data_IF_087046589446
#
_entry.id   IF_087046589446
#
_cell.length_a   1.000
_cell.length_b   1.000
_cell.length_c   1.000
_cell.angle_alpha   90.00
_cell.angle_beta   90.00
_cell.angle_gamma   90.00
#
_symmetry.space_group_name_H-M   'P 1'
#
loop_
_entity.id
_entity.type
_entity.pdbx_description
1 polymer ?
#
# COMPACT_ATOMS: atom_id res chain seq x y z
N UNK A 1 22.15 35.45 -2.05
CA UNK A 1 20.72 35.75 -2.31
C UNK A 1 20.74 35.21 -3.82
N UNK A 2 21.99 34.37 -4.37
CA UNK A 2 21.74 33.80 -6.08
C UNK A 2 22.92 32.73 -5.91
N UNK A 3 22.44 31.84 -5.34
CA UNK A 3 22.74 30.37 -5.67
C UNK A 3 22.44 28.89 -5.75
N UNK A 4 21.08 29.46 -6.05
CA UNK A 4 19.99 28.65 -6.20
C UNK A 4 19.68 28.25 -7.80
N UNK A 5 20.43 29.16 -8.55
CA UNK A 5 19.69 29.11 -9.92
C UNK A 5 20.94 27.99 -10.99
N UNK A 6 21.72 27.24 -10.35
CA UNK A 6 23.00 26.94 -11.09
C UNK A 6 22.68 25.07 -10.91
N UNK A 7 22.23 24.65 -10.17
CA UNK A 7 22.13 23.40 -9.57
C UNK A 7 20.44 23.05 -9.64
N UNK A 8 20.11 22.21 -10.72
CA UNK A 8 18.63 21.94 -10.76
C UNK A 8 17.87 21.19 -10.00
N UNK A 9 18.35 20.76 -8.94
CA UNK A 9 17.59 20.34 -7.94
C UNK A 9 17.95 20.47 -6.29
N UNK A 10 16.96 20.87 -4.99
CA UNK A 10 17.55 21.36 -3.70
C UNK A 10 18.28 19.91 -3.73
N UNK A 11 19.20 20.54 -2.68
CA UNK A 11 20.44 19.35 -2.07
C UNK A 11 19.90 18.68 -1.06
N UNK A 12 19.88 16.86 -1.22
CA UNK A 12 19.34 16.04 -0.76
C UNK A 12 19.67 15.65 1.37
N UNK A 13 18.56 15.28 1.49
CA UNK A 13 18.36 15.06 3.14
C UNK A 13 19.88 14.89 3.61
N UNK A 14 20.41 15.08 4.77
CA UNK A 14 21.80 14.58 5.41
C UNK A 14 20.67 13.69 6.18
N UNK A 15 21.91 12.32 6.68
CA UNK A 15 21.68 11.40 6.90
C UNK A 15 20.92 11.57 8.67
N UNK A 16 21.37 12.84 9.02
CA UNK A 16 21.28 13.19 10.79
C UNK A 16 19.85 14.06 10.59
N UNK A 17 19.92 14.41 9.41
CA UNK A 17 18.32 15.22 9.18
C UNK A 17 16.91 14.21 8.76
N UNK A 18 18.06 13.24 8.51
CA UNK A 18 16.10 11.94 8.11
C UNK A 18 16.33 11.03 9.49
N UNK A 19 18.08 11.05 10.55
CA UNK A 19 17.11 10.72 11.88
C UNK A 19 16.31 11.65 12.59
N UNK A 20 16.47 12.71 12.47
CA UNK A 20 16.01 13.65 13.49
C UNK A 20 14.58 13.67 12.95
N UNK A 21 14.18 13.68 11.54
CA UNK A 21 12.79 13.15 11.06
C UNK A 21 11.72 12.01 11.49
N UNK A 22 12.46 11.03 11.56
CA UNK A 22 12.13 9.68 11.79
C UNK A 22 11.73 10.06 13.79
N UNK A 23 12.78 10.14 14.59
CA UNK A 23 12.62 10.40 15.97
C UNK A 23 11.46 11.66 16.38
N UNK A 24 11.50 12.53 15.33
CA UNK A 24 10.10 13.38 15.89
C UNK A 24 8.89 12.77 15.42
N UNK A 25 8.68 12.16 14.52
CA UNK A 25 7.40 11.95 14.16
C UNK A 25 7.23 10.55 15.38
N UNK A 26 8.03 9.16 15.65
CA UNK A 26 7.57 8.61 16.74
C UNK A 26 7.62 8.99 17.85
N UNK A 27 8.12 9.84 18.06
CA UNK A 27 7.98 10.39 19.91
C UNK A 27 6.82 11.54 19.65
N UNK A 28 6.41 12.18 18.50
CA UNK A 28 5.06 12.91 18.43
C UNK A 28 4.59 11.57 18.84
N UNK A 29 3.14 12.15 20.17
CA UNK A 29 1.71 11.78 20.87
C UNK A 29 0.83 11.24 19.76
N UNK A 30 0.08 10.17 19.94
CA UNK A 30 -1.06 10.17 19.22
C UNK A 30 -1.48 11.24 18.86
N UNK A 31 -1.64 11.73 17.05
CA UNK A 31 -2.12 12.82 16.62
C UNK A 31 -3.99 12.40 16.52
N UNK A 32 -4.82 13.00 16.83
CA UNK A 32 -6.16 13.35 16.37
C UNK A 32 -6.39 12.93 14.35
N UNK A 33 -5.16 13.59 13.75
CA UNK A 33 -5.20 13.65 12.38
C UNK A 33 -5.74 15.08 12.14
N UNK A 34 -5.99 16.25 13.00
CA UNK A 34 -6.45 16.96 12.97
C UNK A 34 -5.42 18.63 12.92
N UNK A 35 -4.42 18.49 14.11
CA UNK A 35 -3.46 19.04 14.12
C UNK A 35 -2.15 19.50 12.92
N UNK A 36 -2.36 20.63 12.49
CA UNK A 36 -1.14 20.97 11.33
C UNK A 36 0.22 20.00 11.86
N UNK A 37 0.61 19.48 10.38
CA UNK A 37 1.81 18.84 10.45
C UNK A 37 2.90 19.09 10.71
N UNK A 38 3.86 18.57 11.38
CA UNK A 38 4.97 19.35 12.21
C UNK A 38 6.11 19.56 11.50
N UNK A 39 5.99 18.55 10.23
CA UNK A 39 7.22 19.48 8.77
C UNK A 39 6.67 20.60 8.03
N UNK A 40 7.02 21.36 7.89
CA UNK A 40 6.97 22.80 6.95
C UNK A 40 6.61 21.40 5.46
N UNK A 41 5.72 22.24 4.64
CA UNK A 41 6.08 22.34 2.87
C UNK A 41 7.45 22.17 2.39
N UNK A 42 7.85 22.83 2.29
CA UNK A 42 9.49 22.85 1.95
C UNK A 42 10.09 21.48 2.50
N UNK A 43 10.01 20.99 3.59
CA UNK A 43 10.94 20.17 4.23
C UNK A 43 10.08 18.27 3.73
N UNK A 44 9.00 18.65 3.69
CA UNK A 44 8.31 17.23 2.97
C UNK A 44 8.26 17.03 1.06
N UNK A 45 8.50 18.58 1.07
CA UNK A 45 8.51 18.02 -0.71
C UNK A 45 9.74 18.01 -0.95
N UNK A 46 10.59 18.29 -0.40
CA UNK A 46 12.69 17.91 -0.26
C UNK A 46 12.54 16.56 -0.04
N UNK A 47 11.92 16.00 1.05
CA UNK A 47 11.93 14.23 1.14
C UNK A 47 11.32 13.26 0.19
N UNK A 48 9.98 13.93 -0.04
CA UNK A 48 9.30 13.81 -1.15
C UNK A 48 9.90 13.36 -2.53
N UNK A 49 10.66 14.82 -3.11
CA UNK A 49 12.34 14.67 -3.86
C UNK A 49 12.77 13.86 -4.27
N UNK A 50 13.21 13.85 -2.75
CA UNK A 50 14.96 12.85 -2.80
C UNK A 50 14.27 11.19 -2.58
N UNK A 51 13.19 10.93 -2.40
CA UNK A 51 12.76 9.90 -2.09
C UNK A 51 12.08 9.10 -3.33
N UNK A 52 11.78 9.75 -4.35
CA UNK A 52 11.20 9.54 -5.53
C UNK A 52 12.11 9.39 -6.63
N UNK A 53 13.40 10.14 -6.14
CA UNK A 53 14.76 9.95 -7.06
C UNK A 53 15.60 8.40 -6.76
N UNK A 54 15.36 8.32 -5.06
CA UNK A 54 15.77 7.07 -4.58
C UNK A 54 15.08 5.97 -5.49
N UNK A 55 13.90 6.02 -5.31
CA UNK A 55 12.72 4.69 -5.65
C UNK A 55 12.87 4.54 -7.32
N UNK A 56 13.37 5.48 -8.40
CA UNK A 56 13.57 5.25 -9.94
C UNK A 56 14.64 4.55 -10.09
N UNK A 57 15.82 4.68 -9.25
CA UNK A 57 17.09 4.01 -9.35
C UNK A 57 16.77 2.12 -8.94
N UNK A 58 16.13 2.02 -8.48
CA UNK A 58 15.07 0.35 -8.01
C UNK A 58 14.56 0.05 -9.33
N UNK A 59 14.42 -1.19 -9.91
CA UNK A 59 13.90 -2.01 -10.83
C UNK A 59 12.39 -1.79 -10.27
N UNK A 60 11.57 -1.92 -11.24
CA UNK A 60 10.11 -2.31 -10.99
C UNK A 60 9.53 -3.50 -10.71
N UNK A 61 10.11 -4.40 -10.64
CA UNK A 61 10.22 -5.51 -9.79
C UNK A 61 11.61 -6.02 -9.20
N UNK A 62 11.78 -5.31 -7.68
CA UNK A 62 12.55 -5.25 -6.88
C UNK A 62 13.11 -6.93 -6.88
N UNK A 63 14.41 -7.55 -7.15
CA UNK A 63 14.99 -8.65 -6.62
C UNK A 63 15.89 -8.20 -5.19
N UNK A 64 15.48 -9.09 -4.14
CA UNK A 64 15.94 -8.83 -2.69
C UNK A 64 16.44 -9.82 -2.40
N UNK A 65 18.11 -9.75 -2.18
CA UNK A 65 18.94 -11.17 -1.56
C UNK A 65 19.49 -10.82 -0.25
N UNK A 66 18.87 -11.21 0.84
CA UNK A 66 19.68 -11.36 1.93
C UNK A 66 19.65 -12.57 2.69
N UNK A 67 20.89 -12.44 3.69
CA UNK A 67 20.89 -13.42 4.57
C UNK A 67 20.40 -13.39 6.27
N UNK A 68 19.70 -12.24 6.60
CA UNK A 68 18.90 -11.47 7.53
C UNK A 68 17.57 -11.80 7.53
N UNK A 69 16.61 -12.10 8.47
CA UNK A 69 15.49 -12.14 8.78
C UNK A 69 14.67 -10.80 8.19
N UNK A 70 13.42 -11.01 7.45
CA UNK A 70 12.57 -10.29 6.61
C UNK A 70 11.14 -9.41 7.62
N UNK A 71 11.28 -8.79 7.44
CA UNK A 71 9.61 -8.09 8.06
C UNK A 71 9.14 -7.77 6.86
N UNK A 72 7.70 -8.38 6.77
CA UNK A 72 7.20 -8.15 5.76
C UNK A 72 5.88 -7.51 6.79
N UNK A 73 5.15 -5.92 6.18
CA UNK A 73 3.92 -5.56 6.58
C UNK A 73 3.34 -5.50 5.42
N UNK A 74 1.84 -5.54 6.06
CA UNK A 74 0.48 -5.42 4.73
C UNK A 74 0.63 -3.74 4.80
N UNK A 75 -1.42 -3.50 4.87
CA UNK A 75 -2.24 -2.71 4.85
C UNK A 75 -1.58 -1.75 5.88
N UNK A 76 -1.83 -0.69 6.35
CA UNK A 76 -1.48 0.56 6.95
C UNK A 76 -3.00 1.51 7.09
N UNK A 77 -3.43 2.06 6.33
CA UNK A 77 -4.26 2.67 5.63
C UNK A 77 -4.85 3.96 6.95
N UNK A 78 -3.48 5.06 6.74
CA UNK A 78 -3.60 5.89 7.65
C UNK A 78 -3.09 5.26 9.38
N UNK A 79 -3.33 4.07 9.87
CA UNK A 79 -3.04 3.75 11.18
C UNK A 79 -1.78 3.81 11.34
N UNK A 80 -1.12 5.08 12.03
CA UNK A 80 0.56 5.30 12.33
C UNK A 80 0.56 5.03 13.94
N UNK A 81 -0.60 5.04 14.58
CA UNK A 81 -0.10 4.28 15.81
C UNK A 81 0.14 2.64 15.62
N UNK A 82 -0.65 1.77 14.66
CA UNK A 82 -0.15 0.57 14.77
C UNK A 82 1.09 0.58 13.90
N UNK A 83 1.92 1.48 13.25
CA UNK A 83 3.27 1.33 12.56
C UNK A 83 4.06 1.59 13.96
N UNK A 84 3.86 2.11 14.79
CA UNK A 84 4.86 2.69 16.09
C UNK A 84 4.80 1.25 16.85
N UNK A 85 3.38 0.50 17.49
CA UNK A 85 3.60 -0.84 17.81
C UNK A 85 3.94 -1.48 17.13
N UNK A 86 3.85 -1.90 15.72
CA UNK A 86 4.81 -3.06 15.09
C UNK A 86 6.47 -2.52 15.70
N UNK A 87 6.86 -0.98 15.13
CA UNK A 87 8.31 -0.92 15.57
C UNK A 87 8.56 -0.78 17.07
N UNK A 88 7.73 -0.61 17.78
CA UNK A 88 7.86 -1.18 19.35
C UNK A 88 8.54 -2.88 19.39
N UNK A 89 7.48 -3.28 18.87
CA UNK A 89 7.38 -4.73 19.10
C UNK A 89 8.45 -5.32 18.46
N UNK A 90 8.73 -5.03 17.15
CA UNK A 90 9.90 -5.91 16.55
C UNK A 90 11.35 -4.97 16.63
N UNK A 91 11.57 -4.35 16.82
CA UNK A 91 12.87 -3.06 16.64
C UNK A 91 12.34 -2.52 15.77
N UNK A 92 13.53 -1.19 15.62
CA UNK A 92 13.28 -0.13 14.97
C UNK A 92 13.76 -0.24 13.26
N UNK A 93 13.14 -0.20 12.47
CA UNK A 93 14.07 -0.14 10.98
C UNK A 93 15.12 0.39 10.94
N UNK A 94 16.41 -0.80 10.40
CA UNK A 94 17.97 -0.43 10.32
C UNK A 94 18.19 -0.42 11.86
N UNK A 95 17.87 -1.00 12.78
CA UNK A 95 18.12 -0.85 14.20
C UNK A 95 18.80 -2.07 14.31
N UNK A 96 18.75 -2.73 13.43
CA UNK A 96 19.55 -4.31 13.48
C UNK A 96 19.36 -4.82 11.44
N UNK A 97 19.62 -5.84 11.61
CA UNK A 97 20.35 -6.83 10.48
C UNK A 97 18.65 -7.08 9.38
N UNK A 98 17.78 -6.90 10.30
CA UNK A 98 16.37 -7.24 9.72
C UNK A 98 16.19 -6.39 8.36
N UNK A 99 15.46 -6.90 7.15
CA UNK A 99 15.24 -6.32 5.94
C UNK A 99 13.53 -6.06 6.18
N UNK A 100 13.14 -5.28 5.83
CA UNK A 100 11.50 -4.39 5.21
C UNK A 100 11.07 -4.20 4.82
N UNK A 101 9.87 -4.94 4.08
CA UNK A 101 9.33 -5.16 2.88
C UNK A 101 7.88 -4.58 3.19
N UNK A 102 7.22 -2.99 3.07
CA UNK A 102 6.40 -2.80 2.26
C UNK A 102 4.91 -3.01 1.59
N UNK A 103 4.03 -3.52 1.74
CA UNK A 103 3.47 -4.73 0.45
C UNK A 103 2.42 -3.18 -0.25
N UNK A 104 2.12 -2.15 0.43
CA UNK A 104 1.38 -1.14 -0.03
C UNK A 104 0.34 -0.35 0.90
N UNK A 105 -0.63 0.50 0.29
CA UNK A 105 -1.74 1.04 1.39
C UNK A 105 -1.75 1.49 2.59
N UNK A 106 -0.48 2.19 1.96
CA UNK A 106 -0.48 3.69 2.99
C UNK A 106 -0.98 4.34 3.87
N UNK A 107 -1.90 5.20 3.06
CA UNK A 107 -2.94 5.96 3.61
C UNK A 107 -4.05 5.72 3.19
N UNK A 108 -5.00 6.70 2.87
CA UNK A 108 -6.57 6.47 3.45
C UNK A 108 -7.26 6.23 4.06
N UNK A 109 -8.85 6.16 4.81
CA UNK A 109 -9.35 5.52 5.33
C UNK A 109 -9.10 5.98 7.04
N UNK A 110 -8.00 5.99 7.03
CA UNK A 110 -7.47 6.97 8.74
C UNK A 110 -6.69 8.28 8.50
N UNK A 111 -6.82 8.69 9.59
CA UNK A 111 -6.22 10.28 9.53
C UNK A 111 -4.80 10.49 9.79
N UNK A 112 -3.81 9.37 9.59
CA UNK A 112 -2.40 9.70 9.80
C UNK A 112 -1.31 9.28 8.80
N UNK A 113 -1.89 9.38 7.43
CA UNK A 113 -1.42 8.89 6.31
C UNK A 113 -0.02 9.55 6.01
N UNK A 114 0.00 10.78 5.87
CA UNK A 114 1.26 11.93 6.41
C UNK A 114 2.23 11.53 7.23
N UNK A 115 1.85 10.89 8.42
CA UNK A 115 2.76 10.30 9.19
C UNK A 115 3.52 9.05 8.71
N UNK A 116 2.76 8.35 8.66
CA UNK A 116 3.17 6.98 7.68
C UNK A 116 4.28 7.09 6.94
N UNK A 117 3.89 8.07 5.19
CA UNK A 117 4.61 8.55 4.28
C UNK A 117 6.20 8.92 5.00
N UNK A 118 5.64 10.18 5.49
CA UNK A 118 7.42 10.92 5.60
C UNK A 118 7.51 10.15 6.35
N UNK A 119 7.36 9.25 7.72
CA UNK A 119 8.68 8.12 8.03
C UNK A 119 9.21 7.03 7.52
N UNK A 120 8.22 6.51 6.42
CA UNK A 120 8.62 5.53 5.62
C UNK A 120 9.82 5.69 4.38
N UNK A 121 9.66 7.17 3.91
CA UNK A 121 10.21 7.95 3.39
C UNK A 121 11.70 7.89 3.67
N UNK A 122 11.60 8.54 4.95
CA UNK A 122 12.86 8.86 5.62
C UNK A 122 13.41 7.72 5.63
N UNK A 123 12.99 6.63 6.04
CA UNK A 123 13.90 5.30 6.60
C UNK A 123 14.01 4.91 5.19
N UNK A 124 13.79 4.88 4.21
CA UNK A 124 13.78 4.46 2.87
C UNK A 124 15.17 4.59 2.35
N UNK A 125 15.11 6.46 2.60
CA UNK A 125 16.43 7.32 2.52
C UNK A 125 17.62 6.87 3.44
N UNK A 126 17.18 6.53 4.71
CA UNK A 126 18.29 6.47 5.36
C UNK A 126 18.96 5.13 5.28
N UNK A 127 18.19 3.66 4.93
CA UNK A 127 18.43 2.64 4.91
C UNK A 127 17.93 1.62 3.80
N UNK A 128 18.56 2.32 2.53
CA UNK A 128 17.70 2.02 1.23
C UNK A 128 17.97 0.28 0.86
N UNK A 129 19.36 -0.18 1.35
CA UNK A 129 19.03 -1.23 1.15
C UNK A 129 18.60 -2.87 2.42
N UNK A 130 18.07 -1.75 3.55
CA UNK A 130 17.18 -2.53 4.61
C UNK A 130 15.86 -2.32 4.45
N UNK A 131 15.29 -1.34 3.72
CA UNK A 131 13.56 -0.58 3.47
C UNK A 131 13.61 -1.05 2.02
N UNK A 132 12.29 -1.53 1.88
CA UNK A 132 11.38 -1.95 0.51
C UNK A 132 9.68 -1.44 0.75
N UNK A 133 9.55 -0.38 -0.22
CA UNK A 133 8.14 0.32 -0.64
C UNK A 133 7.56 -0.29 -1.95
N UNK A 134 6.69 -1.15 -1.77
CA UNK A 134 5.72 -1.29 -3.02
C UNK A 134 4.55 -0.43 -3.33
N UNK A 135 3.88 -0.61 -4.05
CA UNK A 135 2.82 0.34 -4.41
C UNK A 135 1.83 -0.66 -4.16
N UNK A 136 0.45 -0.17 -3.46
CA UNK A 136 -0.81 -0.53 -3.04
C UNK A 136 -1.78 0.00 -4.29
N UNK A 137 -2.89 -0.40 -4.28
CA UNK A 137 -3.94 0.30 -5.29
C UNK A 137 -4.49 1.77 -4.37
N UNK A 138 -4.32 2.03 -2.99
CA UNK A 138 -4.58 3.28 -2.59
C UNK A 138 -3.28 4.32 -2.81
N UNK A 139 -2.28 4.29 -3.44
CA UNK A 139 -1.47 5.10 -4.03
C UNK A 139 -1.58 5.44 -5.06
N UNK A 140 -2.92 6.04 -5.53
CA UNK A 140 -3.22 5.92 -6.72
C UNK A 140 -3.98 7.61 -6.80
N UNK A 141 -3.86 8.15 -7.82
CA UNK A 141 -4.49 9.91 -7.26
C UNK A 141 -5.60 10.21 -7.52
N UNK A 142 -6.55 9.43 -8.36
CA UNK A 142 -7.88 9.18 -8.58
C UNK A 142 -8.66 8.68 -6.31
N UNK A 143 -8.11 7.69 -6.00
CA UNK A 143 -8.43 7.04 -4.72
C UNK A 143 -7.51 7.64 -3.78
N UNK A 144 -6.72 8.38 -3.64
CA UNK A 144 -6.40 9.18 -2.47
C UNK A 144 -7.55 10.43 -2.42
N UNK A 145 -8.00 10.72 -3.53
CA UNK A 145 -9.02 12.14 -3.56
C UNK A 145 -10.53 11.35 -3.23
N UNK A 146 -10.64 10.47 -3.19
CA UNK A 146 -11.86 9.77 -2.55
C UNK A 146 -12.28 9.59 -1.10
N UNK A 147 -10.87 8.74 -0.73
CA UNK A 147 -10.92 8.34 0.31
C UNK A 147 -9.99 8.92 1.45
N UNK A 148 -9.43 10.10 1.47
CA UNK A 148 -9.44 11.00 2.07
C UNK A 148 -8.54 11.89 2.08
N UNK A 149 -6.88 10.81 1.78
CA UNK A 149 -5.30 11.25 1.92
C UNK A 149 -5.38 12.68 1.58
N UNK A 150 -5.96 12.87 0.14
CA UNK A 150 -5.81 14.01 -0.28
C UNK A 150 -6.42 16.00 0.71
N UNK A 151 -7.67 15.26 0.87
CA UNK A 151 -8.19 16.05 2.33
C UNK A 151 -7.32 16.51 3.58
N UNK A 152 -6.62 15.16 3.50
CA UNK A 152 -5.66 15.15 4.79
C UNK A 152 -4.55 15.97 4.63
N UNK A 153 -3.70 15.94 3.55
CA UNK A 153 -2.93 16.73 3.20
C UNK A 153 -3.02 18.16 3.13
N UNK A 154 -4.65 18.68 2.28
CA UNK A 154 -5.20 19.99 2.35
C UNK A 154 -5.24 21.04 3.75
N UNK A 155 -6.00 19.52 4.61
CA UNK A 155 -5.67 20.32 6.13
C UNK A 155 -4.50 20.20 7.19
N UNK A 156 -3.79 19.88 6.83
CA UNK A 156 -2.96 19.59 7.71
C UNK A 156 -1.69 20.03 6.93
N UNK A 157 -1.40 20.12 5.71
CA UNK A 157 -0.18 20.82 5.06
C UNK A 157 -0.93 21.84 3.83
N UNK A 158 -0.01 21.24 2.49
CA UNK A 158 -0.83 21.96 1.46
C UNK A 158 -1.05 21.13 0.30
N UNK A 159 -2.12 21.14 -0.76
CA UNK A 159 -2.14 20.27 -1.65
C UNK A 159 -1.01 20.17 -2.84
N UNK A 160 0.36 20.96 -2.70
CA UNK A 160 1.58 21.15 -3.08
C UNK A 160 2.26 19.84 -2.47
N UNK A 161 1.83 19.20 -0.91
CA UNK A 161 2.52 18.34 -0.46
C UNK A 161 1.80 16.90 -1.00
N UNK A 162 0.41 16.96 -1.24
CA UNK A 162 0.11 15.71 -1.71
C UNK A 162 0.16 15.78 -3.23
N UNK A 163 0.83 16.36 -4.12
CA UNK A 163 1.22 16.35 -5.42
C UNK A 163 2.43 16.00 -5.47
N UNK A 164 3.61 16.53 -4.57
CA UNK A 164 4.70 15.82 -4.71
C UNK A 164 5.07 14.16 -4.11
N UNK A 165 3.79 13.96 -2.86
CA UNK A 165 3.62 12.47 -2.32
C UNK A 165 3.21 11.50 -4.11
N UNK A 166 2.36 12.16 -4.27
CA UNK A 166 1.54 11.22 -6.08
C UNK A 166 2.71 11.11 -6.58
N UNK A 167 3.80 12.01 -6.89
CA UNK A 167 5.27 12.00 -7.85
C UNK A 167 6.22 10.58 -6.68
N UNK A 168 6.02 10.68 -5.67
CA UNK A 168 6.63 9.57 -5.26
C UNK A 168 6.00 7.74 -5.14
N UNK A 169 4.47 8.04 -4.73
CA UNK A 169 3.98 6.85 -5.70
C UNK A 169 4.07 6.16 -7.19
N UNK A 170 3.91 7.67 -8.10
CA UNK A 170 4.29 7.23 -9.34
C UNK A 170 5.77 6.66 -9.34
N UNK A 171 6.62 6.86 -8.94
CA UNK A 171 7.75 5.94 -8.83
C UNK A 171 8.25 4.71 -7.85
N UNK A 172 6.82 4.49 -6.93
CA UNK A 172 7.00 2.76 -6.42
C UNK A 172 6.91 1.28 -7.09
N UNK A 173 8.00 0.98 -6.14
CA UNK A 173 7.96 -0.69 -7.22
C UNK A 173 7.05 -1.53 -7.22
N UNK A 174 6.25 -2.24 -7.91
CA UNK A 174 5.52 -3.19 -8.42
C UNK A 174 5.52 -4.54 -7.25
N UNK A 175 6.44 -5.15 -7.18
CA UNK A 175 6.48 -5.98 -6.73
C UNK A 175 7.67 -6.37 -6.86
N UNK A 176 8.27 -7.40 -5.19
CA UNK A 176 9.51 -8.05 -4.86
C UNK A 176 9.52 -9.50 -5.49
N UNK A 177 10.62 -10.09 -5.91
CA UNK A 177 11.62 -11.05 -5.52
C UNK A 177 12.46 -11.63 -4.06
N UNK A 178 12.10 -11.96 -3.21
CA UNK A 178 13.03 -12.22 -2.30
C UNK A 178 13.96 -13.24 -2.32
N UNK A 179 14.89 -13.54 -2.48
CA UNK A 179 15.83 -14.81 -2.73
C UNK A 179 15.35 -15.59 -3.66
N UNK A 180 14.97 -15.24 -4.80
CA UNK A 180 14.67 -16.15 -5.86
C UNK A 180 13.59 -17.35 -5.47
N UNK A 181 12.46 -16.90 -4.62
CA UNK A 181 12.10 -18.03 -3.51
C UNK A 181 10.82 -17.73 -3.26
N UNK A 182 10.41 -16.43 -2.54
CA UNK A 182 9.21 -15.78 -2.58
C UNK A 182 8.59 -14.37 -3.40
N UNK A 183 7.85 -14.31 -4.00
CA UNK A 183 6.94 -13.33 -5.00
C UNK A 183 6.37 -12.36 -3.89
N UNK A 184 6.29 -11.07 -4.09
CA UNK A 184 5.24 -10.39 -2.87
C UNK A 184 4.89 -9.40 -4.05
N UNK A 185 3.50 -8.87 -3.94
CA UNK A 185 3.07 -7.72 -4.17
C UNK A 185 2.07 -7.05 -3.45
N UNK A 186 0.90 -6.23 -3.94
CA UNK A 186 -0.37 -5.83 -3.05
C UNK A 186 -1.17 -6.81 -3.16
N UNK A 187 -1.59 -6.77 -4.47
CA UNK A 187 -3.03 -7.29 -4.73
C UNK A 187 -2.53 -9.14 -5.24
N UNK A 188 -2.13 -9.09 -6.06
CA UNK A 188 -1.62 -10.83 -6.63
C UNK A 188 -1.48 -11.10 -7.52
N UNK A 189 -1.29 -12.31 -8.53
CA UNK A 189 -0.72 -12.54 -9.99
C UNK A 189 -1.74 -12.51 -10.75
N UNK A 190 -1.38 -12.60 -11.79
CA UNK A 190 -2.25 -11.97 -13.40
C UNK A 190 -2.21 -13.09 -14.40
N UNK A 191 -3.05 -13.52 -15.19
CA UNK A 191 -3.03 -14.39 -16.56
C UNK A 191 -1.77 -13.67 -17.13
N UNK A 192 -1.47 -12.20 -17.34
CA UNK A 192 -0.78 -11.87 -18.10
C UNK A 192 1.07 -12.19 -17.49
N UNK A 193 0.99 -12.29 -16.28
CA UNK A 193 1.90 -12.99 -15.61
C UNK A 193 3.09 -14.14 -15.53
N UNK A 194 3.47 -14.43 -16.87
CA UNK A 194 3.88 -15.33 -17.35
C UNK A 194 5.42 -16.11 -16.57
N UNK A 195 6.28 -14.91 -16.12
CA UNK A 195 7.14 -15.07 -15.14
C UNK A 195 7.19 -13.90 -14.04
N UNK A 196 7.88 -13.71 -12.90
CA UNK A 196 8.10 -12.35 -12.13
C UNK A 196 8.95 -11.43 -12.87
N UNK A 197 9.81 -11.53 -13.93
CA UNK A 197 10.21 -10.28 -14.58
C UNK A 197 9.63 -9.81 -15.72
N UNK A 198 8.39 -10.29 -15.74
CA UNK A 198 7.29 -9.96 -16.94
C UNK A 198 7.10 -8.46 -16.14
N UNK A 199 6.68 -7.82 -15.13
CA UNK A 199 6.53 -6.92 -14.08
C UNK A 199 7.73 -5.79 -14.57
N UNK A 200 9.01 -5.72 -15.07
CA UNK A 200 10.35 -4.90 -15.48
C UNK A 200 9.35 -4.27 -16.79
N UNK A 201 8.81 -5.00 -17.70
CA UNK A 201 7.75 -4.50 -18.46
C UNK A 201 7.00 -2.92 -18.21
N UNK A 202 6.77 -2.66 -17.07
CA UNK A 202 6.02 -1.87 -16.89
C UNK A 202 6.95 -0.57 -16.89
N UNK A 203 6.64 0.58 -17.06
CA UNK A 203 7.34 1.79 -16.86
C UNK A 203 7.50 3.00 -15.80
N UNK A 204 8.23 2.65 -14.56
CA UNK A 204 8.16 4.08 -13.94
C UNK A 204 9.00 5.51 -14.63
N UNK A 205 8.13 6.62 -13.77
CA UNK A 205 7.30 6.81 -13.47
C UNK A 205 5.98 6.67 -14.27
N UNK A 206 4.66 5.90 -13.75
CA UNK A 206 3.64 6.08 -14.07
C UNK A 206 2.57 6.49 -12.89
N UNK A 207 1.41 6.73 -13.07
CA UNK A 207 0.04 6.81 -12.58
C UNK A 207 -0.91 5.46 -12.57
N UNK A 208 -1.68 5.47 -11.95
CA UNK A 208 -2.24 3.94 -11.48
C UNK A 208 -3.89 4.40 -12.60
N UNK A 209 -4.31 3.78 -13.57
CA UNK A 209 -5.34 3.93 -13.97
C UNK A 209 -6.64 2.93 -12.67
N UNK A 210 -7.50 3.36 -12.14
CA UNK A 210 -7.99 2.21 -11.12
C UNK A 210 -9.13 1.49 -11.97
N UNK A 211 -9.20 1.86 -12.98
CA UNK A 211 -10.17 1.08 -14.30
C UNK A 211 -9.02 0.81 -15.01
N UNK A 212 -8.07 0.59 -15.27
CA UNK A 212 -6.89 -0.30 -15.95
C UNK A 212 -7.01 -1.51 -16.01
N UNK A 213 -6.70 -2.12 -17.41
CA UNK A 213 -6.39 -3.81 -17.33
C UNK A 213 -4.91 -4.12 -17.72
N UNK A 214 -4.77 -5.40 -17.38
CA UNK A 214 -3.71 -6.04 -17.69
C UNK A 214 -2.89 -6.06 -16.42
N UNK A 215 -1.56 -6.26 -16.81
CA UNK A 215 -0.80 -6.67 -15.52
C UNK A 215 -0.48 -5.42 -14.51
N UNK A 216 -0.52 -4.30 -14.83
CA UNK A 216 -0.75 -3.40 -13.51
C UNK A 216 -1.80 -3.28 -12.64
N UNK A 217 -3.21 -3.52 -13.54
CA UNK A 217 -4.01 -3.24 -12.53
C UNK A 217 -4.19 -5.16 -11.52
N UNK A 218 -3.98 -6.05 -12.35
CA UNK A 218 -3.74 -7.27 -11.57
C UNK A 218 -2.99 -7.53 -10.15
N UNK A 219 -1.61 -6.55 -10.45
CA UNK A 219 -0.66 -6.79 -9.46
C UNK A 219 -1.04 -6.10 -7.94
N UNK A 220 -1.82 -5.20 -8.47
CA UNK A 220 -2.71 -4.39 -7.54
C UNK A 220 -4.05 -4.64 -6.99
N UNK A 221 -4.98 -5.30 -7.67
CA UNK A 221 -6.25 -5.14 -7.22
C UNK A 221 -6.58 -7.36 -7.16
N UNK A 222 -5.59 -7.64 -7.93
CA UNK A 222 -6.48 -8.97 -7.87
C UNK A 222 -6.40 -10.05 -6.36
N UNK A 223 -7.39 -10.83 -5.86
CA UNK A 223 -7.48 -11.41 -4.81
C UNK A 223 -7.23 -12.84 -5.51
N UNK A 224 -6.66 -13.82 -4.14
CA UNK A 224 -7.05 -14.76 -4.02
C UNK A 224 -8.09 -15.45 -3.18
N UNK A 225 -8.64 -16.77 -3.80
CA UNK A 225 -9.47 -17.41 -3.55
C UNK A 225 -9.09 -18.90 -3.17
N UNK A 226 -9.80 -19.79 -2.03
CA UNK A 226 -9.80 -21.20 -1.78
C UNK A 226 -11.13 -21.81 -2.32
N UNK A 227 -12.25 -20.68 -2.84
CA UNK A 227 -13.32 -21.42 -2.79
C UNK A 227 -13.73 -21.83 -4.38
N UNK A 228 -12.53 -21.11 -5.47
CA UNK A 228 -12.68 -21.49 -6.60
C UNK A 228 -11.35 -22.06 -7.82
N UNK A 229 -11.89 -22.69 -8.58
CA UNK A 229 -10.74 -23.04 -9.99
C UNK A 229 -10.84 -22.12 -10.59
N UNK A 230 -9.29 -21.76 -11.12
CA UNK A 230 -9.38 -21.03 -12.53
C UNK A 230 -9.26 -19.44 -11.86
N UNK A 231 -9.67 -19.00 -12.79
CA UNK A 231 -9.73 -17.59 -12.83
C UNK A 231 -11.05 -17.26 -12.72
N UNK A 232 -11.40 -16.14 -12.26
CA UNK A 232 -13.01 -15.55 -12.55
C UNK A 232 -12.59 -13.91 -11.96
N UNK A 233 -13.83 -13.50 -12.84
CA UNK A 233 -14.07 -11.74 -12.26
C UNK A 233 -13.72 -11.19 -10.73
N UNK A 234 -13.44 -10.17 -10.89
CA UNK A 234 -13.14 -9.99 -9.42
C UNK A 234 -14.42 -9.01 -8.88
N UNK A 235 -14.75 -9.37 -7.79
CA UNK A 235 -16.19 -8.25 -7.28
C UNK A 235 -16.21 -6.64 -6.98
N UNK A 236 -14.73 -6.57 -6.79
CA UNK A 236 -14.25 -4.89 -7.09
C UNK A 236 -14.45 -4.35 -8.59
N UNK A 237 -14.43 -5.12 -9.57
CA UNK A 237 -15.06 -4.33 -10.63
C UNK A 237 -13.63 -4.28 -11.90
N UNK A 238 -12.85 -4.64 -11.44
CA UNK A 238 -11.49 -4.67 -11.55
C UNK A 238 -10.14 -5.63 -11.67
N UNK A 239 -9.78 -6.14 -12.28
CA UNK A 239 -8.83 -7.19 -12.25
C UNK A 239 -9.71 -9.07 -11.73
N UNK A 240 -8.93 -9.63 -11.47
CA UNK A 240 -9.11 -10.66 -11.09
C UNK A 240 -9.33 -11.87 -9.80
N UNK A 241 -10.37 -12.45 -9.38
CA UNK A 241 -10.31 -13.44 -8.34
C UNK A 241 -9.49 -14.77 -9.12
N UNK A 242 -7.93 -15.18 -8.06
CA UNK A 242 -7.21 -16.23 -8.61
C UNK A 242 -7.32 -17.67 -7.39
N UNK A 243 -7.82 -18.53 -8.22
CA UNK A 243 -7.84 -19.90 -7.32
C UNK A 243 -6.86 -20.34 -7.02
N UNK A 244 -6.68 -21.10 -5.55
CA UNK A 244 -5.47 -22.13 -4.90
C UNK A 244 -4.82 -22.95 -6.37
N UNK A 245 -5.57 -23.36 -7.63
CA UNK A 245 -4.73 -24.27 -7.88
C UNK A 245 -4.44 -23.01 -9.35
N UNK A 246 -4.13 -22.07 -9.75
CA UNK A 246 -3.51 -21.07 -10.37
C UNK A 246 -2.41 -20.96 -9.33
N UNK A 247 -2.67 -20.25 -8.20
CA UNK A 247 -1.48 -20.10 -7.51
C UNK A 247 -0.43 -21.08 -7.64
N UNK A 248 -1.17 -22.41 -7.36
CA UNK A 248 0.12 -23.30 -7.22
C UNK A 248 0.55 -24.30 -8.81
N UNK A 249 0.03 -23.58 -9.38
CA UNK A 249 0.79 -23.88 -11.03
C UNK A 249 1.56 -23.01 -11.51
N UNK A 250 1.40 -21.76 -11.33
CA UNK A 250 2.49 -20.99 -11.42
C UNK A 250 3.43 -20.94 -10.63
N UNK A 251 3.68 -21.22 -9.22
CA UNK A 251 4.47 -21.08 -8.45
C UNK A 251 5.82 -22.69 -8.76
N UNK A 252 4.53 -23.44 -9.05
CA UNK A 252 5.85 -24.59 -9.61
C UNK A 252 6.38 -24.36 -10.70
N UNK A 253 5.69 -23.38 -11.93
CA UNK A 253 6.24 -23.57 -13.14
C UNK A 253 7.70 -22.39 -12.77
N UNK A 254 7.27 -21.14 -12.03
CA UNK A 254 8.72 -20.40 -11.60
C UNK A 254 9.73 -21.09 -10.44
N UNK A 255 9.68 -22.02 -9.80
CA UNK A 255 10.21 -22.61 -8.92
C UNK A 255 10.21 -22.11 -7.67
N UNK A 256 9.15 -21.31 -7.55
CA UNK A 256 8.78 -20.57 -6.08
C UNK A 256 7.87 -21.36 -5.05
N UNK A 257 8.55 -20.95 -3.90
CA UNK A 257 7.77 -21.42 -2.48
C UNK A 257 6.34 -20.77 -2.05
N UNK A 258 6.22 -19.30 -2.39
CA UNK A 258 5.06 -18.80 -2.06
C UNK A 258 5.10 -17.66 -2.50
N UNK A 259 3.43 -16.94 -2.68
CA UNK A 259 3.21 -15.68 -2.91
C UNK A 259 2.65 -15.12 -1.63
N UNK A 260 3.16 -13.65 -1.56
CA UNK A 260 3.17 -13.27 -0.05
C UNK A 260 2.37 -11.31 -0.76
N UNK A 261 1.28 -11.51 -0.21
CA UNK A 261 0.61 -10.55 -0.99
C UNK A 261 -0.68 -9.47 0.69
N UNK A 262 -0.98 -8.67 0.00
CA UNK A 262 -2.06 -7.80 1.26
C UNK A 262 -3.59 -7.43 1.07
N UNK A 263 -3.46 -5.82 1.15
CA UNK A 263 -5.24 -5.63 0.52
C UNK A 263 -6.32 -5.93 0.86
N UNK A 264 -6.74 -7.45 1.43
CA UNK A 264 -7.55 -8.00 1.87
C UNK A 264 -7.44 -8.14 3.25
N UNK A 265 -8.72 -7.02 4.11
CA UNK A 265 -8.93 -7.41 5.68
C UNK A 265 -9.27 -8.62 6.14
N UNK A 266 -8.18 -8.90 7.26
CA UNK A 266 -8.10 -10.39 7.55
C UNK A 266 -8.76 -10.52 9.12
N UNK A 267 -9.50 -11.14 9.90
CA UNK A 267 -10.04 -10.93 11.00
C UNK A 267 -8.59 -11.48 12.19
N UNK A 268 -8.19 -11.76 11.50
CA UNK A 268 -7.06 -12.19 12.30
C UNK A 268 -5.44 -11.94 11.88
N UNK A 269 -5.86 -11.02 10.71
CA UNK A 269 -4.72 -9.88 10.59
C UNK A 269 -3.65 -10.69 9.43
N UNK A 270 -4.30 -11.68 8.99
CA UNK A 270 -3.36 -12.96 8.49
C UNK A 270 -4.53 -14.16 7.73
N UNK A 271 -4.24 -14.33 6.38
CA UNK A 271 -4.93 -15.51 5.62
C UNK A 271 -3.63 -16.36 5.29
N UNK A 272 -3.84 -17.87 5.12
CA UNK A 272 -2.91 -18.58 4.72
C UNK A 272 -3.74 -19.85 4.19
N UNK A 273 -3.31 -19.72 2.06
CA UNK A 273 -4.00 -20.39 1.12
C UNK A 273 -3.17 -22.05 0.94
N UNK A 274 -3.69 -23.45 0.90
CA UNK A 274 -2.80 -24.41 0.80
C UNK A 274 -1.44 -24.74 1.53
N UNK A 275 -0.42 -24.58 1.22
CA UNK A 275 0.51 -25.19 2.40
C UNK A 275 1.56 -24.36 2.54
N UNK A 276 1.23 -23.03 2.65
CA UNK A 276 1.73 -21.77 3.05
C UNK A 276 2.47 -21.23 1.53
N UNK A 277 1.07 -21.45 0.58
CA UNK A 277 1.56 -21.50 -0.77
C UNK A 277 1.24 -19.79 -1.43
N UNK A 278 0.25 -18.90 -0.84
CA UNK A 278 -0.13 -17.63 -0.69
C UNK A 278 -1.06 -17.51 0.64
N UNK A 279 0.02 -16.66 1.13
CA UNK A 279 -0.35 -15.72 2.30
C UNK A 279 -0.69 -14.20 2.09
N UNK A 280 -1.96 -13.81 2.84
CA UNK A 280 -2.39 -12.70 2.85
C UNK A 280 -1.87 -11.44 4.61
N UNK A 281 -1.06 -10.91 4.18
CA UNK A 281 -1.05 -9.81 5.47
C UNK A 281 -1.42 -8.55 5.60
N UNK A 282 -1.93 -7.99 6.74
CA UNK A 282 -3.12 -7.26 6.92
C UNK A 282 -2.26 -6.66 8.35
N UNK A 283 -2.18 -5.28 8.27
CA UNK A 283 -1.20 -4.97 9.49
C UNK A 283 -2.02 -3.43 10.18
N UNK A 284 -2.94 -3.37 9.77
CA UNK A 284 -4.24 -2.78 10.36
C UNK A 284 -4.85 -3.11 11.80
N UNK A 285 -5.24 -2.70 12.29
CA UNK A 285 -5.98 -3.85 13.89
C UNK A 285 -7.22 -2.22 14.06
N UNK A 286 -8.13 -3.39 14.13
CA UNK A 286 -9.84 -2.23 14.55
C UNK A 286 -9.70 -1.50 13.39
N UNK A 287 -9.87 -2.22 12.01
CA UNK A 287 -9.55 -1.71 10.88
C UNK A 287 -10.95 -1.32 10.71
N UNK A 288 -11.86 0.30 10.31
CA UNK A 288 -12.94 0.36 10.37
C UNK A 288 -13.71 -0.46 11.40
N UNK A 289 -13.87 -0.48 12.32
CA UNK A 289 -14.61 -0.81 13.82
C UNK A 289 -14.73 -2.81 13.07
N UNK A 290 -13.93 -3.28 12.50
CA UNK A 290 -14.13 -4.21 12.57
C UNK A 290 -13.82 -5.20 13.45
N UNK A 291 -12.90 -4.60 14.56
CA UNK A 291 -12.59 -5.75 15.98
C UNK A 291 -11.32 -6.60 15.18
N UNK A 292 -10.54 -6.10 13.90
CA UNK A 292 -9.45 -7.82 13.09
C UNK A 292 -8.85 -7.09 13.61
N UNK A 293 -7.84 -8.25 13.92
CA UNK A 293 -6.00 -8.26 14.70
C UNK A 293 -5.24 -7.72 13.57
N UNK A 294 -4.10 -6.84 13.33
CA UNK A 294 -3.25 -6.61 12.55
C UNK A 294 -2.10 -7.74 12.73
N UNK A 295 -1.44 -7.94 11.86
CA UNK A 295 -0.16 -8.96 11.74
C UNK A 295 1.03 -8.44 10.44
N UNK A 296 1.80 -8.77 10.81
CA UNK A 296 2.92 -8.67 9.98
C UNK A 296 3.61 -10.20 9.77
N UNK A 297 4.47 -10.73 8.87
CA UNK A 297 5.20 -11.71 8.74
C UNK A 297 6.35 -11.56 8.64
N UNK A 298 7.29 -12.48 9.74
CA UNK A 298 8.52 -12.50 9.69
C UNK A 298 8.90 -14.16 8.38
N UNK A 299 10.17 -13.38 8.14
CA UNK A 299 10.21 -14.54 7.31
C UNK A 299 11.67 -14.50 7.55
N UNK A 300 12.17 -16.30 8.15
CA UNK A 300 13.35 -16.57 8.69
C UNK A 300 14.15 -16.54 7.04
N UNK A 301 15.91 -16.81 7.23
CA UNK A 301 16.87 -17.11 5.83
C UNK A 301 16.42 -18.55 5.79
N UNK A 302 16.21 -19.31 6.65
CA UNK A 302 15.82 -20.82 6.26
C UNK A 302 14.13 -20.86 5.26
N UNK A 303 13.72 -19.97 4.71
CA UNK A 303 12.46 -19.75 4.41
C UNK A 303 10.61 -20.04 5.15
N UNK A 304 11.21 -20.24 6.79
CA UNK A 304 10.32 -20.15 8.10
C UNK A 304 9.42 -19.28 7.94
N UNK A 305 8.00 -18.99 7.77
CA UNK A 305 7.23 -18.22 7.79
C UNK A 305 6.42 -18.12 9.57
N UNK A 306 6.37 -17.03 9.89
CA UNK A 306 5.97 -16.33 11.35
C UNK A 306 4.90 -15.49 11.25
N UNK A 307 3.90 -15.66 11.48
CA UNK A 307 3.21 -14.07 11.87
C UNK A 307 2.98 -13.92 13.33
N UNK A 308 3.40 -12.77 13.42
CA UNK A 308 3.94 -11.78 14.82
C UNK A 308 2.00 -10.93 14.57
N UNK A 309 1.13 -10.97 15.88
CA UNK A 309 -0.55 -10.60 15.70
C UNK A 309 -0.38 -9.78 16.49
N UNK A 310 -1.17 -8.26 16.52
CA UNK A 310 -1.17 -7.21 17.17
C UNK A 310 -3.07 -7.61 17.65
N UNK A 311 -3.16 -7.04 18.46
CA UNK A 311 -4.48 -7.11 19.03
C UNK A 311 -5.31 -5.49 18.33
N UNK A 312 -6.61 -5.23 18.48
CA UNK A 312 -7.07 -4.13 18.63
C UNK A 312 -6.06 -2.98 19.80
N UNK A 313 -5.95 -1.61 18.90
CA UNK A 313 -5.44 -0.80 19.71
C UNK A 313 -6.49 -0.53 20.68
N UNK A 314 -5.91 0.14 22.01
CA UNK A 314 -6.64 0.38 22.71
C UNK A 314 -7.64 2.06 21.86
N UNK A 315 -9.08 2.20 22.33
CA UNK A 315 -9.70 3.56 21.58
C UNK A 315 -9.38 4.44 22.74
N UNK A 316 -8.84 5.58 22.25
CA UNK A 316 -9.14 6.87 23.51
C UNK A 316 -9.82 7.12 24.54
N UNK A 317 -11.23 6.44 23.97
CA UNK A 317 -12.23 6.54 25.67
C UNK A 317 -11.85 5.64 26.37
N UNK A 318 -10.82 4.44 26.26
CA UNK A 318 -10.47 3.15 27.12
C UNK A 318 -11.71 2.07 26.94
N UNK A 319 -12.11 1.80 25.88
CA UNK A 319 -12.92 1.43 25.31
C UNK A 319 -12.07 0.07 24.48
N UNK A 320 -12.69 -1.28 24.63
CA UNK A 320 -12.05 -2.22 23.95
C UNK A 320 -12.70 -2.60 22.91
N UNK A 321 -11.99 -3.14 21.34
CA UNK A 321 -12.89 -3.56 20.44
C UNK A 321 -14.17 -4.59 21.10
N UNK A 322 -15.46 -4.35 20.66
CA UNK A 322 -16.10 -5.21 21.07
C UNK A 322 -16.56 -6.90 20.72
N UNK A 323 -14.84 -7.07 20.01
CA UNK A 323 -14.92 -8.56 19.43
C UNK A 323 -13.46 -8.82 19.56
N UNK A 324 -12.41 -8.49 20.44
CA UNK A 324 -11.13 -9.24 21.02
C UNK A 324 -11.57 -10.31 21.42
N UNK A 325 -12.03 -11.40 20.57
CA UNK A 325 -11.45 -12.67 21.55
C UNK A 325 -10.96 -13.91 20.66
N UNK A 326 -9.25 -13.76 20.49
CA UNK A 326 -8.60 -15.24 19.75
C UNK A 326 -7.46 -14.89 21.27
N UNK A 327 -6.89 -16.26 21.00
CA UNK A 327 -5.80 -16.53 21.67
C UNK A 327 -4.39 -16.01 20.97
N UNK A 328 -3.54 -15.45 21.93
CA UNK A 328 -2.87 -14.58 20.77
C UNK A 328 -1.45 -15.88 20.86
N UNK A 329 -1.48 -16.83 19.18
CA UNK A 329 -0.28 -17.36 19.00
C UNK A 329 1.04 -16.25 19.14
N UNK A 330 1.74 -16.39 20.28
CA UNK A 330 3.31 -16.55 20.03
C UNK A 330 3.71 -18.01 20.55
N UNK A 331 5.02 -18.16 19.43
CA UNK A 331 5.43 -19.67 19.14
C UNK A 331 6.85 -18.96 19.15
N UNK A 332 7.94 -19.01 20.46
CA UNK A 332 9.36 -18.93 19.55
C UNK A 332 9.81 -20.39 18.90
N UNK A 333 11.35 -19.81 18.22
CA UNK A 333 11.61 -21.13 17.57
C UNK A 333 11.28 -22.40 18.18
N UNK A 334 11.29 -23.31 17.89
CA UNK A 334 11.86 -24.99 17.55
C UNK A 334 10.89 -25.16 16.68
N UNK A 335 11.94 -26.02 16.22
CA UNK A 335 12.07 -27.26 15.40
C UNK A 335 11.55 -28.35 15.93
N UNK A 336 10.23 -28.87 15.61
CA UNK A 336 10.04 -30.25 15.03
C UNK A 336 7.94 -30.13 15.01
N UNK A 337 8.04 -30.75 14.16
CA UNK A 337 6.65 -31.75 13.76
C UNK A 337 5.37 -30.70 13.72
N UNK A 338 4.58 -30.88 12.38
CA UNK A 338 2.94 -31.04 12.67
C UNK A 338 2.03 -30.41 13.32
N UNK A 339 1.82 -28.91 13.52
CA UNK A 339 0.30 -28.46 14.15
C UNK A 339 0.21 -27.63 12.96
N UNK A 340 -1.48 -28.06 12.58
CA UNK A 340 -2.19 -27.19 11.68
C UNK A 340 -2.22 -26.18 12.12
N UNK A 341 -2.23 -24.74 11.74
CA UNK A 341 -2.76 -23.52 12.00
C UNK A 341 -4.30 -23.66 11.78
N UNK A 342 -5.19 -24.44 11.88
CA UNK A 342 -6.07 -23.70 11.87
C UNK A 342 -7.05 -22.76 13.09
N UNK A 343 -7.02 -21.31 12.42
CA UNK A 343 -7.98 -20.68 13.31
C UNK A 343 -9.07 -21.39 13.29
N UNK A 344 -9.88 -21.16 14.38
CA UNK A 344 -11.27 -22.10 14.48
C UNK A 344 -11.92 -21.33 13.66
N UNK A 345 -12.75 -21.62 12.46
CA UNK A 345 -13.55 -20.94 11.90
C UNK A 345 -14.94 -20.66 12.54
N UNK A 346 -15.50 -19.19 12.42
CA UNK A 346 -17.10 -18.95 13.25
C UNK A 346 -18.31 -19.96 12.77
N UNK A 347 -18.86 -19.93 13.94
CA UNK A 347 -19.82 -20.96 13.89
C UNK A 347 -20.69 -20.10 12.47
N UNK A 348 -21.37 -21.21 11.98
CA UNK A 348 -22.07 -21.17 10.67
C UNK A 348 -23.36 -20.21 10.61
N UNK A 349 -22.52 -19.49 9.48
CA UNK A 349 -24.33 -18.60 8.54
C UNK A 349 -24.17 -16.63 9.64
N UNK A 350 -23.19 -16.14 10.05
CA UNK A 350 -22.56 -14.76 9.63
C UNK A 350 -21.16 -14.75 9.71
N UNK A 351 -21.16 -13.58 8.56
CA UNK A 351 -19.97 -13.29 7.80
C UNK A 351 -19.22 -12.20 9.32
N UNK A 352 -18.18 -12.90 9.76
CA UNK A 352 -17.32 -12.03 10.46
C UNK A 352 -17.29 -10.39 10.07
N UNK A 353 -17.15 -9.43 10.92
CA UNK A 353 -17.30 -8.03 10.97
C UNK A 353 -16.15 -7.65 10.18
N UNK A 354 -14.78 -8.83 10.07
CA UNK A 354 -13.96 -8.16 8.66
C UNK A 354 -14.67 -8.66 7.29
N UNK A 355 -14.92 -10.00 7.73
CA UNK A 355 -15.62 -9.99 5.85
C UNK A 355 -16.48 -9.47 5.48
N UNK A 356 -17.30 -8.47 6.58
CA UNK A 356 -18.43 -7.88 6.13
C UNK A 356 -17.80 -6.62 5.54
N UNK A 357 -16.19 -5.82 6.30
CA UNK A 357 -15.70 -4.63 6.18
C UNK A 357 -15.42 -4.96 4.98
N UNK A 358 -14.60 -6.12 4.40
CA UNK A 358 -13.98 -6.30 3.13
C UNK A 358 -14.95 -6.29 2.14
N UNK A 359 -15.61 -6.64 1.89
CA UNK A 359 -16.56 -6.94 0.93
C UNK A 359 -17.75 -5.49 0.88
N UNK A 360 -17.78 -4.52 1.87
CA UNK A 360 -18.14 -3.00 1.68
C UNK A 360 -16.56 -2.36 0.95
N UNK A 361 -15.72 -2.74 1.30
CA UNK A 361 -14.67 -2.56 0.76
C UNK A 361 -14.51 -2.32 -0.73
N UNK A 362 -15.01 -3.44 -1.37
CA UNK A 362 -14.82 -4.00 -2.42
C UNK A 362 -16.09 -2.87 -3.47
N UNK A 363 -17.60 -3.34 -2.81
CA UNK A 363 -18.60 -2.69 -3.09
C UNK A 363 -18.02 -1.12 -3.52
N UNK A 364 -17.69 -0.64 -2.73
CA UNK A 364 -17.11 0.93 -2.56
C UNK A 364 -15.97 1.18 -3.66
N UNK A 365 -14.70 0.43 -3.91
CA UNK A 365 -13.80 0.37 -5.41
C UNK A 365 -14.68 -0.15 -6.42
N UNK A 366 -15.85 -0.90 -6.20
CA UNK A 366 -16.26 -1.03 -7.80
C UNK A 366 -17.24 -0.14 -8.06
N UNK A 367 -18.05 0.43 -7.22
CA UNK A 367 -18.45 1.82 -7.47
C UNK A 367 -17.66 3.57 -7.67
N UNK A 368 -15.99 3.45 -7.39
CA UNK A 368 -15.25 4.25 -7.78
C UNK A 368 -15.23 3.79 -9.24
N UNK A 369 -14.98 2.56 -9.59
CA UNK A 369 -14.47 2.07 -10.97
C UNK A 369 -15.21 2.67 -11.75
N UNK A 370 -16.63 2.15 -11.38
CA UNK A 370 -17.92 2.29 -12.45
C UNK A 370 -18.20 3.93 -12.51
N UNK A 371 -18.23 4.88 -11.42
CA UNK A 371 -18.38 6.15 -11.53
C UNK A 371 -17.32 6.61 -12.55
N UNK A 372 -15.82 6.45 -12.85
CA UNK A 372 -15.31 7.63 -12.85
C UNK A 372 -15.27 7.40 -14.22
N UNK A 373 -16.43 7.08 -14.67
CA UNK A 373 -17.72 7.11 -16.29
C UNK A 373 -17.67 8.83 -16.39
N UNK A 374 -18.10 8.95 -14.90
CA UNK A 374 -18.19 10.58 -14.67
C UNK A 374 -17.28 11.32 -14.87
N UNK A 375 -15.96 11.36 -14.37
CA UNK A 375 -15.13 12.42 -14.58
C UNK A 375 -14.31 11.88 -16.15
N UNK A 376 -14.75 11.18 -16.56
CA UNK A 376 -14.78 10.91 -18.69
C UNK A 376 -15.65 11.53 -18.95
N UNK A 377 -16.91 11.77 -18.92
CA UNK A 377 -18.33 12.27 -18.64
C UNK A 377 -17.73 14.06 -18.97
N UNK A 378 -17.23 14.55 -17.46
CA UNK A 378 -16.26 15.92 -17.37
C UNK A 378 -15.30 16.17 -17.93
N UNK A 379 -14.46 15.22 -18.90
CA UNK A 379 -13.53 15.22 -19.88
C UNK A 379 -14.10 15.90 -21.10
N UNK A 380 -14.92 14.83 -21.35
CA UNK A 380 -15.93 14.97 -22.65
C UNK A 380 -17.11 16.13 -22.78
N UNK A 381 -16.95 17.05 -21.70
CA UNK A 381 -17.51 18.19 -22.09
C UNK A 381 -18.43 18.13 -21.34
N UNK A 382 -19.61 17.22 -21.27
CA UNK A 382 -21.25 17.14 -21.26
C UNK A 382 -21.59 17.50 -20.31
N UNK A 383 -21.20 17.80 -19.10
CA UNK A 383 -21.52 18.18 -17.96
C UNK A 383 -20.82 19.29 -17.13
N UNK A 384 -21.84 20.26 -16.73
CA UNK A 384 -21.44 21.80 -15.96
C UNK A 384 -20.57 21.67 -14.81
N UNK A 385 -20.08 22.74 -14.18
CA UNK A 385 -19.02 22.22 -12.50
C UNK A 385 -20.24 22.18 -12.00
N UNK A 386 -21.75 23.56 -12.05
CA UNK A 386 -22.87 23.18 -10.85
C UNK A 386 -23.42 21.87 -11.05
N UNK A 387 -23.36 21.15 -11.93
CA UNK A 387 -24.16 19.88 -11.92
C UNK A 387 -23.47 19.27 -11.44
N UNK A 388 -22.07 19.05 -11.47
CA UNK A 388 -21.10 18.41 -10.15
C UNK A 388 -21.28 18.66 -8.87
N UNK A 389 -21.58 19.43 -8.53
CA UNK A 389 -21.87 20.24 -7.32
C UNK A 389 -23.15 19.54 -6.52
N UNK A 390 -24.57 19.82 -7.52
CA UNK A 390 -25.58 19.72 -7.28
C UNK A 390 -25.59 18.02 -6.71
N UNK A 391 -24.43 17.18 -7.42
CA UNK A 391 -24.92 15.59 -7.36
C UNK A 391 -23.75 15.13 -6.37
N UNK A 392 -22.78 15.78 -5.73
CA UNK A 392 -21.84 15.42 -4.80
C UNK A 392 -22.13 16.06 -3.22
N UNK A 393 -23.66 16.66 -3.14
CA UNK A 393 -23.65 16.77 -1.89
C UNK A 393 -22.83 18.22 -1.06
N UNK A 394 -22.49 18.57 -2.10
CA UNK A 394 -21.80 20.09 -1.42
C UNK A 394 -20.58 20.03 -0.94
N UNK A 395 -19.62 18.87 -1.32
CA UNK A 395 -18.23 19.04 -0.52
C UNK A 395 -17.71 17.98 -1.74
N UNK A 396 -16.53 18.61 -1.87
CA UNK A 396 -15.44 18.17 -3.02
C UNK A 396 -15.44 18.72 -4.63
N UNK A 397 -15.54 19.83 -4.59
CA UNK A 397 -15.28 20.44 -5.93
C UNK A 397 -13.94 20.46 -6.27
N UNK A 398 -12.70 20.56 -5.16
CA UNK A 398 -11.23 21.04 -6.14
C UNK A 398 -10.71 19.70 -6.72
N UNK A 399 -10.69 18.52 -6.26
CA UNK A 399 -10.33 17.13 -6.33
C UNK A 399 -10.33 17.16 -7.88
N UNK A 400 -11.73 16.91 -8.34
CA UNK A 400 -11.86 16.83 -9.86
C UNK A 400 -11.58 17.77 -10.63
N UNK A 401 -11.64 19.17 -10.47
CA UNK A 401 -10.51 20.33 -11.26
C UNK A 401 -9.01 19.82 -10.77
N UNK A 402 -8.82 19.28 -10.52
CA UNK A 402 -7.33 18.87 -10.48
C UNK A 402 -6.55 17.58 -10.69
N UNK A 403 -8.11 16.61 -10.85
CA UNK A 403 -7.65 15.55 -12.08
C UNK A 403 -7.85 15.50 -13.46
N UNK A 404 -8.88 16.49 -13.79
CA UNK A 404 -9.01 17.23 -15.20
C UNK A 404 -7.85 17.74 -15.82
N UNK A 405 -7.16 19.02 -14.65
CA UNK A 405 -5.48 19.57 -15.16
C UNK A 405 -4.30 18.45 -15.42
N UNK A 406 -4.11 17.23 -14.50
CA UNK A 406 -3.47 16.50 -14.84
C UNK A 406 -3.69 15.80 -16.32
N UNK A 407 -4.50 15.25 -16.43
CA UNK A 407 -4.79 14.63 -17.45
C UNK A 407 -4.59 15.61 -18.48
N UNK A 408 -4.94 17.15 -18.59
CA UNK A 408 -4.49 18.28 -19.79
C UNK A 408 -3.01 18.23 -20.26
N UNK A 409 -2.78 17.87 -18.86
CA UNK A 409 -0.77 17.84 -18.86
C UNK A 409 0.01 16.83 -19.31
N UNK A 410 -0.46 15.73 -19.42
CA UNK A 410 -0.21 14.95 -19.75
C UNK A 410 -0.23 14.42 -21.61
N UNK A 411 -1.58 15.09 -21.88
CA UNK A 411 -1.72 15.40 -23.33
C UNK A 411 -1.13 16.24 -24.36
N UNK A 412 -0.18 17.50 -23.49
CA UNK A 412 0.03 18.42 -23.56
C UNK A 412 1.76 17.88 -24.12
N UNK A 413 1.82 16.85 -23.10
CA UNK A 413 3.50 16.41 -23.36
C UNK A 413 3.60 15.15 -24.24
N UNK A 414 2.56 14.84 -24.55
CA UNK A 414 2.58 13.58 -25.43
C UNK A 414 2.38 14.45 -27.26
N UNK A 415 1.85 15.20 -27.42
CA UNK A 415 1.81 15.88 -28.51
C UNK A 415 3.35 16.74 -28.89
N UNK A 416 4.20 16.73 -27.84
CA UNK A 416 5.43 17.67 -28.42
C UNK A 416 6.59 16.76 -29.10
N UNK A 417 6.24 15.29 -29.52
CA UNK A 417 7.30 14.85 -29.64
C UNK A 417 7.17 14.88 -31.15
N UNK A 418 6.27 14.86 -32.04
CA UNK A 418 6.33 15.09 -33.80
C UNK A 418 6.76 16.19 -34.07
N UNK A 419 7.91 15.98 -34.24
CA UNK A 419 8.83 17.40 -35.03
C UNK A 419 8.54 16.53 -36.75
N UNK A 420 8.45 17.18 -37.85
CA UNK A 420 7.97 17.93 -38.48
C UNK A 420 9.35 17.11 -39.26
N UNK A 421 9.51 16.33 -39.99
CA UNK A 421 10.55 16.14 -41.06
C UNK A 421 10.49 16.74 -42.15
N UNK A 422 11.29 17.48 -42.80
CA UNK A 422 11.65 18.57 -43.79
C UNK A 422 12.78 18.10 -43.97
#
# INVERSE_FOLDING_TARGET
>A
MWEWLLWGHPPKPRAKQLGDVVERLLAAGPADGENAFPLPEKELKRLCSATRDALLKEPTLLDISTAGNVVVVGDLHGQFCDLRRIFQRLGRPGSDDKVWIFLGDYIDRGPMGLEIVATLFALKLRHPNSIYLLRGNHECSEITVLFGFCGECQRRSTLAVWEAVMQVFDALPLAALLNNKVFLCHGGISPYLHRPQDVNAIRRPLDVNPNGEGLLADLLWADPSGHISGWCANPRGVSFVFGLDVAQQWLRQQGLRAIVRAHMVQQNGFEVLGNNEVMTVFSATDYRDSGNTGAVLMIAPSLEFEFVCFPPAPRPDGALAAHATGPLATSPFAADADVPLTAAAPAAGEATPAAQTMQQEAEEEREIIKSQDLAELARKGSLGLEQLEQMTGGSRVPAVALLARKSAGTAAAASSSARPAD
#
